data_IF_063160459252
#
_entry.id   IF_063160459252
#
_cell.length_a   1.000
_cell.length_b   1.000
_cell.length_c   1.000
_cell.angle_alpha   90.00
_cell.angle_beta   90.00
_cell.angle_gamma   90.00
#
_symmetry.space_group_name_H-M   'P 1'
#
loop_
_entity.id
_entity.type
_entity.pdbx_description
1 polymer ?
#
# COMPACT_ATOMS: atom_id res chain seq x y z
N UNK A 1 -6.06 48.64 -3.58
CA UNK A 1 -4.85 47.92 -4.23
C UNK A 1 -5.05 47.21 -2.68
N UNK A 2 -5.79 46.29 -2.73
CA UNK A 2 -5.73 45.40 -1.82
C UNK A 2 -4.11 44.22 -1.26
N UNK A 3 -3.62 45.23 0.19
CA UNK A 3 -2.21 44.45 0.66
C UNK A 3 -3.18 42.99 1.13
N UNK A 4 -2.62 42.01 0.12
CA UNK A 4 -2.89 40.50 0.52
C UNK A 4 -1.82 40.53 1.18
N UNK A 5 -2.40 40.13 2.87
CA UNK A 5 -1.38 40.23 3.73
C UNK A 5 -0.82 39.16 3.90
N UNK A 6 0.45 39.31 3.83
CA UNK A 6 1.81 38.46 3.79
C UNK A 6 1.98 37.29 4.50
N UNK A 7 1.27 37.63 5.51
CA UNK A 7 1.06 36.68 6.54
C UNK A 7 -0.12 35.22 6.17
N UNK A 8 -1.35 35.87 4.85
CA UNK A 8 -2.15 34.52 4.41
C UNK A 8 -1.31 33.75 3.54
N UNK A 9 -0.37 34.76 2.46
CA UNK A 9 0.36 34.08 1.73
C UNK A 9 1.04 32.79 2.07
N UNK A 10 2.37 33.16 3.66
CA UNK A 10 2.97 32.24 4.13
C UNK A 10 2.13 30.89 5.04
N UNK A 11 0.63 31.31 5.04
CA UNK A 11 -0.18 30.27 5.73
C UNK A 11 -0.53 29.19 4.80
N UNK A 12 -0.82 29.89 3.34
CA UNK A 12 -1.15 29.24 1.85
C UNK A 12 -0.12 28.31 1.81
N UNK A 13 1.11 28.85 1.46
CA UNK A 13 2.34 28.16 1.36
C UNK A 13 2.72 26.65 1.95
N UNK A 14 2.32 27.06 3.23
CA UNK A 14 2.71 26.38 4.51
C UNK A 14 1.79 25.12 4.55
N UNK A 15 0.54 25.36 4.03
CA UNK A 15 -0.58 24.46 3.92
C UNK A 15 -0.53 23.55 2.47
N UNK A 16 0.22 24.13 1.47
CA UNK A 16 0.22 23.31 0.60
C UNK A 16 1.83 22.38 0.70
N UNK A 17 2.29 22.88 1.15
CA UNK A 17 3.60 22.24 2.08
C UNK A 17 2.98 20.92 2.54
N UNK A 18 2.34 21.31 3.65
CA UNK A 18 1.68 20.37 4.89
C UNK A 18 1.71 18.94 3.74
N UNK A 19 0.51 19.30 2.47
CA UNK A 19 -0.26 18.44 1.63
C UNK A 19 0.58 17.64 1.05
N UNK A 20 1.72 18.08 0.55
CA UNK A 20 2.46 17.39 0.01
C UNK A 20 3.80 16.36 0.39
N UNK A 21 3.56 16.18 1.75
CA UNK A 21 4.40 15.53 2.95
C UNK A 21 3.80 14.64 2.97
N UNK A 22 2.64 14.13 2.82
CA UNK A 22 1.18 13.35 3.56
C UNK A 22 1.09 11.97 2.36
N UNK A 23 1.79 11.88 1.66
CA UNK A 23 1.17 10.92 0.05
C UNK A 23 1.78 9.67 0.62
N UNK A 24 3.07 8.84 0.96
CA UNK A 24 3.82 8.25 0.92
C UNK A 24 3.72 6.97 1.62
N UNK A 25 2.83 7.00 2.76
CA UNK A 25 2.70 5.87 3.64
C UNK A 25 1.66 5.25 3.79
N UNK A 26 0.37 5.62 2.93
CA UNK A 26 -0.66 4.82 3.12
C UNK A 26 -1.02 3.63 3.05
N UNK A 27 -0.49 3.18 2.10
CA UNK A 27 -0.36 1.26 1.97
C UNK A 27 0.50 0.95 3.35
N UNK A 28 1.51 1.43 3.51
CA UNK A 28 2.40 1.03 4.60
C UNK A 28 1.37 1.06 5.93
N UNK A 29 0.71 1.93 6.08
CA UNK A 29 -0.35 2.20 7.29
C UNK A 29 -1.66 1.07 7.12
N UNK A 30 -2.03 1.16 6.12
CA UNK A 30 -3.29 0.39 6.08
C UNK A 30 -2.93 -0.93 6.30
N UNK A 31 -1.92 -1.49 5.66
CA UNK A 31 -1.40 -2.95 6.24
C UNK A 31 -1.24 -3.37 7.73
N UNK A 32 -0.86 -2.26 8.47
CA UNK A 32 -0.44 -2.47 9.51
C UNK A 32 -1.46 -2.52 10.16
N UNK A 33 -2.40 -1.52 10.03
CA UNK A 33 -4.11 -1.42 10.64
C UNK A 33 -4.44 -2.57 10.04
N UNK A 34 -4.49 -2.86 9.07
CA UNK A 34 -5.66 -4.55 8.77
C UNK A 34 -4.78 -5.88 9.09
N UNK A 35 -3.72 -5.34 10.59
CA UNK A 35 -3.19 -6.60 10.76
C UNK A 35 -1.94 -7.29 10.19
N UNK A 36 -1.57 -6.99 9.04
CA UNK A 36 -0.58 -7.15 7.89
C UNK A 36 0.95 -6.64 8.20
N UNK A 37 1.88 -7.32 7.58
CA UNK A 37 3.40 -6.83 7.63
C UNK A 37 4.38 -6.31 6.22
N UNK A 38 4.55 -4.85 6.99
CA UNK A 38 5.21 -4.63 5.46
C UNK A 38 6.57 -5.19 5.35
N UNK A 39 6.54 -6.05 4.16
CA UNK A 39 7.88 -6.67 4.02
C UNK A 39 8.46 -6.69 2.33
N UNK A 40 9.38 -6.96 2.05
CA UNK A 40 9.99 -7.07 0.85
C UNK A 40 9.79 -8.55 0.55
N UNK A 41 9.60 -8.70 -0.35
CA UNK A 41 9.40 -9.79 -1.14
C UNK A 41 10.46 -9.99 -2.04
N UNK A 42 10.92 -11.52 -1.97
CA UNK A 42 12.06 -11.81 -2.98
C UNK A 42 11.65 -12.07 -4.56
N UNK A 43 10.59 -11.80 -4.91
CA UNK A 43 9.44 -12.10 -6.14
C UNK A 43 8.56 -11.43 -5.95
N UNK A 44 7.80 -11.13 -7.19
CA UNK A 44 6.48 -10.34 -7.08
C UNK A 44 5.16 -11.02 -6.61
N UNK A 45 5.65 -11.78 -5.81
CA UNK A 45 5.01 -12.34 -4.92
C UNK A 45 4.40 -11.94 -3.60
N UNK A 46 4.26 -10.39 -3.41
CA UNK A 46 3.79 -10.35 -2.39
C UNK A 46 2.40 -10.47 -2.06
N UNK A 47 1.39 -11.12 -1.06
CA UNK A 47 0.61 -11.44 -0.69
C UNK A 47 -1.44 -11.11 -1.48
N UNK A 48 -1.12 -10.68 -2.87
CA UNK A 48 -1.77 -9.96 -3.30
C UNK A 48 -3.27 -10.83 -3.96
N UNK A 49 -4.37 -10.44 -3.47
CA UNK A 49 -5.40 -11.30 -3.53
C UNK A 49 -5.65 -11.82 -5.41
N UNK A 50 -4.97 -11.16 -6.16
CA UNK A 50 -4.82 -11.19 -7.69
C UNK A 50 -3.35 -11.85 -7.86
N UNK A 51 -3.10 -12.88 -8.45
CA UNK A 51 -1.94 -13.16 -8.73
C UNK A 51 -1.29 -12.33 -9.89
N UNK A 52 -0.31 -11.94 -9.24
CA UNK A 52 0.66 -11.31 -10.11
C UNK A 52 1.43 -12.11 -10.97
N UNK A 53 1.19 -12.02 -12.82
CA UNK A 53 1.89 -13.07 -13.44
C UNK A 53 3.50 -12.77 -13.00
N UNK A 54 4.14 -14.20 -12.16
CA UNK A 54 5.41 -14.09 -12.43
C UNK A 54 6.47 -13.54 -12.42
N UNK A 55 7.55 -12.59 -12.29
CA UNK A 55 8.69 -12.40 -12.29
C UNK A 55 9.48 -11.61 -11.39
N UNK A 56 11.23 -11.62 -11.89
CA UNK A 56 11.76 -11.59 -10.58
C UNK A 56 11.72 -9.90 -10.59
N UNK A 57 11.42 -9.57 -9.23
CA UNK A 57 11.31 -8.16 -8.96
C UNK A 57 11.31 -8.22 -7.16
N UNK A 58 11.90 -7.97 -6.63
CA UNK A 58 12.09 -7.33 -5.56
C UNK A 58 10.89 -6.68 -4.82
N UNK A 59 9.70 -6.81 -4.46
CA UNK A 59 8.34 -6.19 -4.50
C UNK A 59 8.03 -5.79 -2.92
N UNK A 60 8.68 -4.38 -2.54
CA UNK A 60 7.75 -4.27 -0.93
C UNK A 60 5.81 -4.06 -1.25
N UNK A 61 5.41 -4.69 -0.29
CA UNK A 61 3.96 -5.21 -0.34
C UNK A 61 3.66 -5.70 1.35
N UNK A 62 2.50 -5.63 1.35
CA UNK A 62 1.95 -5.94 2.56
C UNK A 62 1.78 -7.99 2.53
N UNK A 63 2.24 -8.30 4.04
CA UNK A 63 1.96 -9.77 4.29
C UNK A 63 1.11 -9.85 5.31
N UNK A 64 0.30 -10.60 4.54
CA UNK A 64 -1.48 -10.99 5.44
C UNK A 64 -1.58 -12.48 6.07
N UNK A 65 -0.20 -13.09 6.07
CA UNK A 65 -0.55 -13.99 6.87
C UNK A 65 -1.66 -15.27 6.04
N UNK A 66 -0.96 -16.70 6.69
CA UNK A 66 -1.76 -18.01 6.13
C UNK A 66 -3.10 -17.82 5.87
N UNK A 67 -3.95 -18.47 4.73
CA UNK A 67 -5.67 -17.84 4.38
C UNK A 67 -6.25 -16.38 4.43
N UNK A 68 -5.09 -15.40 3.75
CA UNK A 68 -5.30 -14.35 3.89
C UNK A 68 -4.80 -13.50 2.26
N UNK A 69 -5.43 -12.57 1.58
CA UNK A 69 -4.56 -11.95 0.43
C UNK A 69 -4.75 -9.99 0.95
N UNK A 70 -3.95 -9.61 0.53
CA UNK A 70 -3.94 -8.14 0.26
C UNK A 70 -5.04 -7.48 -0.82
N UNK A 71 -6.23 -7.03 -0.88
CA UNK A 71 -6.67 -6.63 -1.79
C UNK A 71 -6.34 -5.22 -2.21
N UNK A 72 -5.65 -4.85 -2.00
CA UNK A 72 -5.17 -3.19 -2.29
C UNK A 72 -5.24 -2.48 -1.18
N UNK A 73 -6.25 -2.87 -0.27
CA UNK A 73 -6.17 -1.72 0.72
C UNK A 73 -6.54 -2.50 2.12
N UNK A 74 -6.62 -3.79 2.32
CA UNK A 74 -6.47 -4.66 3.57
C UNK A 74 -6.54 -6.03 3.37
N UNK A 75 -6.18 -6.70 4.11
CA UNK A 75 -6.05 -7.80 4.50
C UNK A 75 -7.37 -8.88 4.76
N UNK A 76 -7.99 -9.42 3.71
CA UNK A 76 -9.07 -10.01 3.30
C UNK A 76 -8.74 -11.89 3.30
N UNK A 77 -10.16 -12.31 3.70
CA UNK A 77 -9.67 -14.06 3.80
C UNK A 77 -9.64 -14.71 1.99
N UNK A 78 -8.62 -15.41 2.26
CA UNK A 78 -8.60 -15.83 0.57
C UNK A 78 -9.71 -16.97 0.58
N UNK A 79 -10.05 -16.71 -0.72
CA UNK A 79 -11.06 -18.23 -0.74
C UNK A 79 -10.61 -19.29 -1.31
N UNK A 80 -9.64 -19.42 -1.74
CA UNK A 80 -8.99 -20.33 -2.06
C UNK A 80 -8.86 -20.47 -3.76
N UNK A 81 -8.57 -18.96 -4.40
CA UNK A 81 -8.40 -19.19 -5.88
C UNK A 81 -6.50 -18.82 -5.60
N UNK A 82 -5.82 -19.05 -4.85
CA UNK A 82 -4.50 -19.40 -4.74
C UNK A 82 -4.11 -20.30 -5.06
N UNK A 83 -4.48 -21.75 -4.00
CA UNK A 83 -4.45 -23.12 -3.83
C UNK A 83 -4.69 -23.75 -4.85
N UNK A 84 -5.68 -23.37 -5.94
CA UNK A 84 -5.86 -24.20 -7.03
C UNK A 84 -4.99 -23.86 -8.08
N UNK A 85 -4.69 -22.88 -7.85
CA UNK A 85 -3.13 -22.44 -9.05
C UNK A 85 -2.13 -22.83 -8.79
N UNK A 86 -1.67 -23.56 -7.37
CA UNK A 86 -0.79 -23.61 -7.14
C UNK A 86 -0.29 -25.26 -7.37
N UNK A 87 -1.45 -26.07 -7.20
CA UNK A 87 -1.54 -27.62 -7.50
C UNK A 87 -1.43 -28.13 -9.03
N UNK A 88 -1.15 -27.04 -9.52
CA UNK A 88 -1.27 -26.81 -11.26
C UNK A 88 -0.08 -26.71 -12.01
N UNK A 89 1.31 -26.79 -11.09
CA UNK A 89 2.66 -27.00 -11.29
C UNK A 89 3.99 -27.91 -10.79
#
# INVERSE_FOLDING_TARGET
MKIANKKILFLVLFLVWIILISGCNQERLNCKTSGGEWKSFDDNSADKCSIPSGGEVITAGCYCGPNKCWDGEKCVIDNGEYEKNNLLR
#
